data_IF_318681829418
#
_entry.id   IF_318681829418
#
_cell.length_a   1.000
_cell.length_b   1.000
_cell.length_c   1.000
_cell.angle_alpha   90.00
_cell.angle_beta   90.00
_cell.angle_gamma   90.00
#
_symmetry.space_group_name_H-M   'P 1'
#
loop_
_entity.id
_entity.type
_entity.pdbx_description
1 polymer ?
#
# COMPACT_ATOMS: atom_id res chain seq x y z
N UNK A 1 -10.67 5.07 3.37
CA UNK A 1 -10.42 5.34 4.89
C UNK A 1 -9.60 3.74 5.21
N UNK A 2 -9.72 2.87 4.58
CA UNK A 2 -9.36 1.64 4.99
C UNK A 2 -8.28 1.54 4.38
N UNK A 3 -8.02 2.36 3.50
CA UNK A 3 -6.60 2.02 2.92
C UNK A 3 -5.28 2.49 3.61
N UNK A 4 -5.59 3.68 4.62
CA UNK A 4 -4.71 3.91 5.54
C UNK A 4 -4.15 2.95 6.76
N UNK A 5 -5.27 2.16 7.07
CA UNK A 5 -4.88 1.13 8.32
C UNK A 5 -4.35 -0.05 7.23
N UNK A 6 -4.68 -0.60 6.40
CA UNK A 6 -3.93 -1.23 5.54
C UNK A 6 -2.29 -0.44 5.44
N UNK A 7 -2.11 0.92 5.06
CA UNK A 7 -0.81 0.58 4.72
C UNK A 7 0.19 0.79 6.12
N UNK A 8 -0.61 1.19 7.19
CA UNK A 8 0.34 1.08 8.63
C UNK A 8 0.36 -0.46 9.07
N UNK A 9 -0.78 -1.27 8.58
CA UNK A 9 -0.05 -2.59 8.66
C UNK A 9 1.15 -3.07 8.02
N UNK A 10 0.97 -3.18 6.72
CA UNK A 10 2.11 -3.04 5.93
C UNK A 10 3.81 -2.60 6.00
N UNK A 11 3.25 -1.05 6.72
CA UNK A 11 4.47 -0.81 7.11
C UNK A 11 4.86 -1.06 8.21
N UNK A 12 4.23 -1.28 9.60
CA UNK A 12 4.45 -1.66 10.74
C UNK A 12 5.59 -3.21 10.74
N UNK A 13 5.39 -3.74 9.72
CA UNK A 13 5.73 -5.29 9.62
C UNK A 13 6.94 -5.43 8.52
N UNK A 14 7.07 -4.39 7.73
CA UNK A 14 7.89 -4.55 6.84
C UNK A 14 7.50 -5.05 5.28
N UNK A 15 6.06 -4.93 4.89
CA UNK A 15 5.84 -6.22 3.80
C UNK A 15 5.42 -5.07 2.54
N UNK A 16 4.61 -5.63 1.14
CA UNK A 16 4.68 -4.96 0.78
C UNK A 16 3.24 -5.50 0.19
N UNK A 17 2.29 -3.70 0.22
CA UNK A 17 0.74 -4.13 -0.33
C UNK A 17 0.68 -4.05 -1.38
N UNK A 18 -0.01 -5.19 -1.49
CA UNK A 18 -0.73 -5.27 -3.14
C UNK A 18 -1.75 -4.97 -2.96
N UNK A 19 -2.61 -3.73 -4.19
CA UNK A 19 -3.70 -3.36 -4.42
C UNK A 19 -3.43 -2.67 -5.55
N UNK A 20 -4.82 -2.52 -6.49
CA UNK A 20 -4.80 -1.36 -7.47
C UNK A 20 -5.52 -0.37 -7.12
N UNK A 21 -5.96 0.18 -5.74
CA UNK A 21 -6.04 1.11 -5.21
C UNK A 21 -4.77 2.03 -4.65
N UNK A 22 -3.38 2.26 -5.52
CA UNK A 22 -2.36 2.61 -5.03
C UNK A 22 -2.47 4.25 -4.39
N UNK A 23 -3.17 4.97 -4.84
CA UNK A 23 -2.74 6.34 -4.65
C UNK A 23 -2.81 7.26 -3.56
N UNK A 24 -3.51 6.66 -2.19
CA UNK A 24 -4.26 6.95 -1.98
C UNK A 24 -2.79 6.86 -0.22
N UNK A 25 -1.90 6.03 -0.57
CA UNK A 25 -0.85 5.15 0.02
C UNK A 25 0.59 5.87 -0.28
N UNK A 26 0.38 6.25 -1.74
CA UNK A 26 1.86 6.40 -1.97
C UNK A 26 2.66 7.38 -1.46
N UNK A 27 2.73 8.11 -0.60
CA UNK A 27 2.88 9.11 -0.03
C UNK A 27 3.86 8.27 1.67
N UNK A 28 3.26 7.55 1.87
CA UNK A 28 3.60 6.64 3.01
C UNK A 28 4.62 5.78 3.45
N UNK A 29 5.66 6.15 1.96
CA UNK A 29 6.77 4.99 2.16
C UNK A 29 6.78 3.76 1.91
N UNK A 30 6.02 3.03 1.92
CA UNK A 30 5.54 1.79 1.76
C UNK A 30 5.98 0.98 0.49
N UNK A 31 5.86 -0.09 0.73
CA UNK A 31 6.86 -1.17 -0.48
C UNK A 31 4.80 -1.32 -1.22
N UNK A 32 4.77 -0.85 -2.21
CA UNK A 32 3.28 -1.10 -2.96
C UNK A 32 3.45 -1.75 -4.35
N UNK A 33 2.81 -2.76 -4.61
CA UNK A 33 2.55 -3.59 -5.73
C UNK A 33 1.15 -3.33 -6.40
N UNK A 34 1.06 -2.95 -7.68
CA UNK A 34 -0.33 -2.92 -8.63
C UNK A 34 0.08 -4.19 -9.65
N UNK A 35 -1.16 -5.31 -9.08
CA UNK A 35 -0.76 -6.12 -10.49
C UNK A 35 -1.34 -5.89 -11.60
N UNK A 36 -2.16 -4.73 -11.51
CA UNK A 36 -2.62 -4.04 -12.77
C UNK A 36 -2.13 -3.44 -13.55
N UNK A 37 -1.19 -2.64 -13.40
CA UNK A 37 -0.21 -2.05 -13.80
C UNK A 37 0.42 -2.43 -14.84
N UNK A 38 -0.22 -2.43 -15.69
CA UNK A 38 0.55 -3.16 -17.22
C UNK A 38 1.94 -2.00 -17.86
#
# INVERSE_FOLDING_TARGET
>A
MIDGLLAATALAHDWTLVTRNGTDVMSTGLRLLDPFAR
#
